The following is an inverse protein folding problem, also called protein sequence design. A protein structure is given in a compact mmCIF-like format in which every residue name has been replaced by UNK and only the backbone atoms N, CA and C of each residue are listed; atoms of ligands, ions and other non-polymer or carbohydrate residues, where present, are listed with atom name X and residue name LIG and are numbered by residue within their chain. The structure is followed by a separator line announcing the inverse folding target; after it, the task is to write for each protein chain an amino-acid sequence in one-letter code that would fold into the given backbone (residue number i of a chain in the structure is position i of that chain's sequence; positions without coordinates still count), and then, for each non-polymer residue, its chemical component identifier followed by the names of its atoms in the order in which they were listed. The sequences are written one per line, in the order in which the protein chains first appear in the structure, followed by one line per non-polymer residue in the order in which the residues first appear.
data_IF_438298178349
#
_entry.id   IF_438298178349
#
_cell.length_a   1.000
_cell.length_b   1.000
_cell.length_c   1.000
_cell.angle_alpha   90.00
_cell.angle_beta   90.00
_cell.angle_gamma   90.00
#
_symmetry.space_group_name_H-M   'P 1'
#
loop_
_entity.id
_entity.type
_entity.pdbx_description
1 polymer ?
#
# COMPACT_ATOMS: atom_id res chain seq x y z
N UNK A 1 4.44 -19.07 -15.63
CA UNK A 1 4.20 -18.39 -14.52
C UNK A 1 3.29 -17.90 -14.43
N UNK A 2 2.16 -17.70 -13.52
CA UNK A 2 1.53 -16.61 -13.39
C UNK A 2 1.69 -15.48 -12.51
N UNK A 3 2.12 -14.30 -12.84
CA UNK A 3 3.12 -13.59 -12.44
C UNK A 3 2.51 -13.26 -11.47
N UNK A 4 2.78 -13.31 -9.76
CA UNK A 4 2.65 -13.17 -8.79
C UNK A 4 2.48 -12.17 -7.82
N UNK A 5 1.81 -11.12 -7.78
CA UNK A 5 2.12 -9.51 -6.81
C UNK A 5 2.49 -9.92 -5.26
N UNK A 6 2.62 -10.96 -4.66
CA UNK A 6 2.64 -11.48 -3.53
C UNK A 6 3.82 -10.68 -3.18
N UNK A 7 5.13 -10.76 -3.42
CA UNK A 7 6.27 -10.36 -3.38
C UNK A 7 6.55 -8.92 -3.27
N UNK A 8 5.39 -7.73 -3.99
CA UNK A 8 5.85 -6.63 -3.91
C UNK A 8 4.52 -6.44 -2.39
N UNK A 9 3.45 -7.10 -2.70
CA UNK A 9 2.57 -6.85 -1.35
C UNK A 9 3.04 -6.74 0.13
N UNK A 10 3.99 -8.31 0.29
CA UNK A 10 4.27 -8.42 1.74
C UNK A 10 5.65 -7.49 1.75
N UNK A 11 6.77 -7.18 0.73
CA UNK A 11 7.69 -6.16 0.79
C UNK A 11 7.15 -4.94 1.14
N UNK A 12 6.06 -4.33 0.60
CA UNK A 12 5.70 -2.91 0.77
C UNK A 12 4.30 -2.88 1.91
N UNK A 13 4.04 -4.07 2.15
CA UNK A 13 2.77 -4.15 3.34
C UNK A 13 4.40 -4.10 4.54
N UNK A 14 5.35 -4.63 4.40
CA UNK A 14 6.52 -4.52 5.53
C UNK A 14 7.02 -3.50 5.83
N UNK A 15 7.30 -2.59 4.79
CA UNK A 15 8.04 -1.71 4.64
C UNK A 15 7.00 -0.21 5.35
N UNK A 16 5.94 -0.42 5.49
CA UNK A 16 4.82 0.32 6.01
C UNK A 16 4.80 0.15 7.75
N UNK A 17 4.71 -0.68 8.01
CA UNK A 17 4.61 -1.42 9.36
C UNK A 17 5.88 -1.19 9.89
N UNK A 18 6.88 -1.24 9.42
CA UNK A 18 8.43 -0.63 9.90
C UNK A 18 8.43 0.81 10.17
N UNK A 19 7.97 1.48 9.10
CA UNK A 19 8.18 2.73 8.97
C UNK A 19 6.76 3.49 9.95
N UNK A 20 6.34 2.85 10.21
CA UNK A 20 4.82 3.36 11.15
C UNK A 20 4.42 2.22 12.24
N UNK A 21 5.41 2.13 12.98
CA UNK A 21 5.19 1.01 13.90
C UNK A 21 3.41 1.44 14.82
N UNK A 22 2.79 0.22 15.31
CA UNK A 22 1.80 0.04 15.67
C UNK A 22 1.87 0.77 17.42
N UNK A 23 1.62 1.82 17.92
CA UNK A 23 2.00 2.51 18.96
C UNK A 23 0.49 1.34 20.09
N UNK A 24 1.29 -0.15 20.87
CA UNK A 24 0.44 -1.07 21.47
C UNK A 24 0.98 -2.33 21.30
N UNK A 25 0.07 -3.72 22.30
CA UNK A 25 0.64 -4.77 22.15
C UNK A 25 0.69 -5.30 20.58
N UNK A 26 0.94 -6.61 20.97
CA UNK A 26 1.05 -7.82 19.42
C UNK A 26 -0.43 -7.77 18.97
N UNK A 27 -1.66 -7.16 19.42
CA UNK A 27 -2.61 -7.62 19.00
C UNK A 27 -3.31 -6.12 17.96
N UNK A 28 -2.18 -5.25 18.69
CA UNK A 28 -2.27 -3.90 17.70
C UNK A 28 -0.97 -3.85 16.68
N UNK A 29 -0.01 -4.24 16.34
CA UNK A 29 1.09 -4.51 15.68
C UNK A 29 0.33 -5.64 14.77
N UNK A 30 -0.58 -6.83 15.37
CA UNK A 30 -0.87 -7.63 13.77
C UNK A 30 -2.64 -7.03 12.95
N UNK A 31 -2.72 -5.99 13.71
CA UNK A 31 -3.96 -5.43 13.14
C UNK A 31 -3.36 -4.26 12.31
N UNK A 32 -2.43 -3.89 12.70
CA UNK A 32 -1.64 -2.67 11.94
C UNK A 32 -1.09 -3.45 10.24
N UNK A 33 -0.12 -4.48 10.85
CA UNK A 33 -0.19 -5.37 9.63
C UNK A 33 -1.11 -5.98 8.70
N UNK A 34 -2.53 -6.27 8.76
CA UNK A 34 -3.34 -6.60 8.19
C UNK A 34 -3.93 -5.33 7.40
N UNK A 35 -4.16 -3.95 8.81
CA UNK A 35 -4.65 -3.36 7.91
C UNK A 35 -3.67 -2.58 6.41
N UNK A 36 -2.34 -2.90 6.74
CA UNK A 36 -1.22 -2.00 5.87
C UNK A 36 -1.41 -3.37 4.25
N UNK A 37 -1.60 -4.52 5.09
CA UNK A 37 -1.44 -5.75 3.96
C UNK A 37 -2.81 -5.28 3.11
N UNK A 38 -3.80 -5.12 3.41
CA UNK A 38 -5.11 -4.42 2.90
C UNK A 38 -5.25 -3.36 1.56
N UNK A 39 -4.92 -2.51 2.34
CA UNK A 39 -4.21 -1.55 1.38
C UNK A 39 -3.38 -1.56 0.40
N UNK A 40 -2.29 -2.06 0.53
CA UNK A 40 -1.14 -2.77 -0.38
C UNK A 40 -1.44 -3.73 -1.49
N UNK A 41 -2.66 -4.12 -0.97
CA UNK A 41 -2.95 -5.34 -2.00
C UNK A 41 -4.21 -4.25 -2.86
N UNK A 42 -4.70 -3.78 -2.52
CA UNK A 42 -5.90 -2.54 -3.70
C UNK A 42 -4.90 -1.57 -4.13
N UNK A 43 -3.88 -1.16 -3.72
CA UNK A 43 -3.06 -0.32 -4.27
C UNK A 43 -2.02 -1.22 -5.43
N UNK A 44 -1.48 -2.29 -4.96
CA UNK A 44 -0.91 -3.20 -6.28
C UNK A 44 -2.04 -3.54 -7.18
N UNK A 45 -3.10 -4.05 -7.20
CA UNK A 45 -4.00 -4.42 -8.12
C UNK A 45 -4.40 -3.24 -8.90
N UNK A 46 -4.72 -2.02 -8.12
CA UNK A 46 -4.97 -0.92 -9.11
C UNK A 46 -3.76 -0.37 -10.13
N UNK A 47 -2.36 -0.68 -9.50
CA UNK A 47 -1.23 -0.24 -10.29
C UNK A 47 -1.03 -1.14 -11.49
N UNK A 48 -1.07 -2.64 -11.00
CA UNK A 48 -1.11 -3.49 -12.08
C UNK A 48 -1.91 -4.57 -12.28
N UNK A 49 -3.22 -3.69 -13.21
CA UNK A 49 -4.53 -4.56 -13.39
C UNK A 49 -4.15 -5.58 -14.26
N UNK A 50 -3.47 -6.11 -14.71
CA UNK A 50 -3.35 -7.18 -15.48
C UNK A 50 -2.08 -8.16 -15.36
N UNK A 51 -2.17 -9.65 -15.47
CA UNK A 51 -1.12 -10.49 -15.54
C UNK A 51 -0.13 -10.21 -16.43
N UNK A 52 -0.07 -9.10 -17.49
CA UNK A 52 0.98 -8.73 -18.25
C UNK A 52 1.74 -7.79 -17.53
N UNK A 53 1.02 -6.68 -16.57
CA UNK A 53 1.77 -5.92 -15.90
C UNK A 53 2.72 -6.29 -14.78
N UNK A 54 1.94 -7.84 -14.11
CA UNK A 54 3.58 -8.48 -13.27
C UNK A 54 4.17 -8.85 -13.09
N UNK A 55 3.76 -9.15 -15.00
CA UNK A 55 5.23 -10.14 -15.37
C UNK A 55 5.96 -8.73 -16.06
N UNK A 56 6.08 -8.07 -16.21
CA UNK A 56 6.71 -6.67 -16.55
C UNK A 56 7.38 -6.44 -15.21
N UNK A 57 6.60 -6.27 -13.79
CA UNK A 57 6.73 -6.02 -12.84
C UNK A 57 8.24 -7.05 -12.26
N UNK A 58 7.81 -8.59 -12.42
CA UNK A 58 9.09 -9.06 -12.41
C UNK A 58 9.89 -9.37 -13.04
N UNK A 59 9.95 -8.61 -13.95
CA UNK A 59 11.10 -8.21 -15.24
C UNK A 59 11.87 -6.96 -15.05
N UNK A 60 11.78 -6.24 -14.61
CA UNK A 60 11.85 -4.53 -14.16
C UNK A 60 12.35 -4.54 -13.13
N UNK A 61 11.85 -5.16 -12.35
CA UNK A 61 11.30 -4.69 -10.88
C UNK A 61 10.79 -3.52 -10.26
N UNK A 62 10.15 -3.92 -8.98
CA UNK A 62 9.44 -2.36 -7.89
C UNK A 62 10.28 -0.85 -7.94
N UNK A 63 11.95 -0.92 -8.09
CA UNK A 63 12.47 0.33 -7.95
C UNK A 63 13.00 0.32 -6.93
N UNK A 64 12.29 -0.69 -5.64
CA UNK A 64 12.64 -0.50 -4.04
C UNK A 64 12.39 0.84 -3.30
N UNK A 65 13.01 0.81 -1.92
CA UNK A 65 12.41 1.37 -1.01
C UNK A 65 13.49 2.86 -0.43
N UNK A 66 14.13 2.84 -1.25
CA UNK A 66 15.21 4.35 -1.40
C UNK A 66 14.73 5.49 -1.31
N UNK A 67 13.60 5.72 -1.46
CA UNK A 67 13.19 7.44 -1.45
C UNK A 67 12.11 7.55 -0.69
N UNK A 68 11.77 6.48 -0.48
CA UNK A 68 10.80 6.34 0.49
C UNK A 68 11.34 6.11 2.17
N UNK A 69 12.49 6.12 2.20
CA UNK A 69 13.26 5.20 3.20
C UNK A 69 14.12 6.57 3.84
N UNK A 70 14.57 7.88 2.43
CA UNK A 70 14.93 9.04 3.04
C UNK A 70 13.66 10.15 3.30
N UNK A 71 12.64 10.39 3.01
CA UNK A 71 11.17 11.07 3.17
C UNK A 71 10.85 10.39 4.58
N UNK A 72 11.30 9.22 4.81
CA UNK A 72 10.54 8.98 6.17
C UNK A 72 11.75 8.95 7.41
N UNK A 73 13.11 9.49 6.96
CA UNK A 73 13.93 9.35 7.90
C UNK A 73 14.54 7.92 7.89
N UNK A 74 13.98 6.77 7.41
CA UNK A 74 14.36 5.50 7.99
C UNK A 74 16.09 5.23 7.32
N UNK A 75 16.72 6.00 6.33
CA UNK A 75 17.68 6.06 5.79
C UNK A 75 19.02 5.81 7.11
N UNK A 76 18.88 5.97 8.19
CA UNK A 76 19.65 5.93 8.92
C UNK A 76 19.59 4.75 10.52
N UNK A 77 18.91 3.95 10.13
CA UNK A 77 18.81 2.77 11.10
C UNK A 77 19.67 1.65 10.48
N UNK A 78 20.77 1.27 9.26
CA UNK A 78 20.76 0.09 8.50
C UNK A 78 22.11 -0.42 9.38
N UNK A 79 21.41 -1.99 9.77
CA UNK A 79 22.88 -2.49 9.93
C UNK A 79 23.07 -3.54 8.68
N UNK A 80 24.79 -3.79 9.13
CA UNK A 80 25.41 -4.16 7.62
C UNK A 80 25.03 -6.22 6.90
N UNK A 81 23.67 -6.02 7.61
CA UNK A 81 23.06 -7.73 6.90
C UNK A 81 22.47 -7.17 5.48
N UNK A 82 23.30 -7.81 4.39
CA UNK A 82 22.53 -7.51 3.34
C UNK A 82 21.00 -8.51 2.70
N UNK A 83 21.48 -9.49 3.32
CA UNK A 83 19.97 -10.62 3.23
C UNK A 83 18.79 -10.00 3.88
N UNK A 84 19.16 -9.70 5.51
CA UNK A 84 17.84 -8.86 6.19
C UNK A 84 17.45 -7.79 4.99
N UNK A 85 18.03 -7.11 3.81
CA UNK A 85 17.70 -5.99 3.22
C UNK A 85 17.39 -6.33 1.94
N UNK A 86 17.20 -7.26 1.30
CA UNK A 86 17.02 -8.27 0.12
C UNK A 86 15.29 -7.48 -0.34
N UNK A 87 14.07 -7.87 0.77
CA UNK A 87 13.12 -7.31 0.81
C UNK A 87 12.64 -6.26 0.30
N UNK A 88 13.93 -4.85 0.71
CA UNK A 88 13.58 -3.50 0.34
C UNK A 88 13.59 -3.36 -1.31
N UNK A 89 14.25 -3.92 -1.96
CA UNK A 89 13.83 -4.11 -3.76
C UNK A 89 13.14 -4.44 -4.21
N UNK A 90 12.14 -5.32 -3.42
CA UNK A 90 10.77 -5.74 -3.72
C UNK A 90 9.98 -4.53 -3.51
N UNK A 91 10.16 -3.59 -2.37
CA UNK A 91 9.00 -2.49 -2.41
C UNK A 91 8.89 -1.17 -3.44
N UNK A 92 7.26 -1.25 -4.13
CA UNK A 92 6.66 -0.48 -4.57
C UNK A 92 6.60 1.47 -4.28
N UNK A 93 6.91 2.05 -4.64
CA UNK A 93 7.11 3.37 -4.17
C UNK A 93 5.55 4.00 -4.34
N UNK A 94 4.86 3.56 -5.64
CA UNK A 94 4.13 4.12 -5.96
C UNK A 94 2.77 3.38 -5.31
N UNK A 95 3.07 2.08 -5.29
CA UNK A 95 2.16 1.37 -3.93
C UNK A 95 1.98 1.59 -2.73
N UNK A 96 2.90 1.78 -2.34
CA UNK A 96 3.56 2.46 -1.17
C UNK A 96 2.22 3.86 -0.84
N UNK A 97 2.67 4.61 -1.68
CA UNK A 97 1.67 5.71 -2.01
C UNK A 97 0.23 6.01 -1.40
N UNK A 98 0.19 5.04 -2.64
CA UNK A 98 -1.05 5.00 -2.80
C UNK A 98 -2.43 4.35 -1.59
N UNK A 99 -1.06 3.50 -0.80
CA UNK A 99 -1.47 2.87 0.33
C UNK A 99 -1.84 3.38 1.09
N UNK A 100 -0.67 4.70 1.06
CA UNK A 100 -0.73 5.86 2.44
C UNK A 100 -1.96 6.26 2.07
N UNK A 101 -2.54 6.82 0.71
CA UNK A 101 -3.95 7.41 1.21
C UNK A 101 -5.34 6.84 1.36
N UNK A 102 -4.94 5.45 0.95
CA UNK A 102 -6.33 4.71 0.93
C UNK A 102 -6.27 4.11 2.32
N UNK A 103 -5.28 4.41 3.35
CA UNK A 103 -5.14 4.48 5.09
C UNK A 103 -5.90 5.51 5.59
N UNK A 104 -5.48 6.75 5.07
CA UNK A 104 -6.04 7.68 5.30
C UNK A 104 -7.08 8.63 4.98
N UNK A 105 -7.66 7.73 3.88
CA UNK A 105 -9.06 8.34 3.60
C UNK A 105 -10.00 6.94 3.35
N UNK A 106 -10.94 6.79 3.94
CA UNK A 106 -11.94 5.56 4.35
C UNK A 106 -12.87 5.79 2.63
N UNK A 107 -12.97 6.60 2.41
CA UNK A 107 -13.93 7.68 1.31
C UNK A 107 -13.12 6.39 0.01
N UNK A 108 -11.95 7.38 -0.08
CA UNK A 108 -10.84 6.67 -1.35
C UNK A 108 -10.96 5.37 -1.16
N UNK A 109 -10.62 4.75 0.08
CA UNK A 109 -10.25 2.99 0.00
C UNK A 109 -11.88 2.65 0.12
N UNK A 110 -12.98 2.79 -0.21
CA UNK A 110 -14.59 2.65 -0.57
C UNK A 110 -14.33 2.61 -2.03
N UNK A 111 -13.80 3.74 -2.83
CA UNK A 111 -13.93 3.75 -4.03
C UNK A 111 -13.09 2.99 -4.99
N UNK A 112 -11.60 3.23 -4.40
CA UNK A 112 -10.73 1.77 -4.70
C UNK A 112 -11.03 0.83 -5.12
N UNK A 113 -11.53 0.16 -3.53
CA UNK A 113 -12.10 -0.98 -3.90
C UNK A 113 -12.88 -1.68 -4.96
N UNK A 114 -13.85 -0.92 -4.76
CA UNK A 114 -14.96 -0.63 -5.83
C UNK A 114 -14.73 -0.76 -7.52
N UNK A 115 -13.20 0.07 -7.90
CA UNK A 115 -12.98 0.03 -8.58
C UNK A 115 -11.88 -1.10 -9.20
N UNK A 116 -11.93 -2.21 -8.49
CA UNK A 116 -11.71 -3.43 -8.38
C UNK A 116 -12.54 -4.19 -8.94
N UNK A 117 -13.73 -4.47 -8.51
CA UNK A 117 -15.00 -4.96 -8.82
C UNK A 117 -15.29 -4.91 -10.32
N UNK A 118 -14.99 -4.50 -10.77
CA UNK A 118 -14.85 -3.92 -12.75
C UNK A 118 -13.28 -4.64 -13.63
N UNK A 119 -12.10 -5.16 -12.99
CA UNK A 119 -11.33 -5.62 -13.46
C UNK A 119 -10.59 -6.83 -13.13
N UNK A 120 -9.60 -7.16 -13.66
CA UNK A 120 -9.15 -8.89 -13.88
C UNK A 120 -8.73 -9.50 -12.37
N UNK A 121 -8.75 -8.78 -11.65
CA UNK A 121 -8.46 -9.79 -10.15
C UNK A 121 -9.50 -9.65 -9.42
N UNK A 122 -11.00 -10.13 -9.98
CA UNK A 122 -12.04 -10.11 -9.41
C UNK A 122 -12.16 -10.92 -8.59
N UNK A 123 -10.77 -12.47 -8.38
CA UNK A 123 -11.26 -13.22 -7.07
C UNK A 123 -11.54 -12.58 -5.64
N UNK A 124 -10.81 -11.38 -5.12
CA UNK A 124 -11.65 -11.09 -3.97
C UNK A 124 -12.80 -10.16 -3.18
N UNK A 125 -13.57 -11.01 -2.69
CA UNK A 125 -14.84 -9.99 -2.65
C UNK A 125 -14.49 -8.54 -1.75
N UNK A 126 -15.50 -7.84 -1.91
CA UNK A 126 -15.18 -6.44 -1.06
C UNK A 126 -15.26 -6.67 0.54
N UNK A 127 -16.18 -8.02 0.92
CA UNK A 127 -16.22 -7.93 2.45
C UNK A 127 -14.81 -8.30 3.09
N UNK A 128 -13.53 -8.72 1.95
CA UNK A 128 -12.11 -9.61 2.63
C UNK A 128 -11.28 -7.85 2.60
N UNK A 129 -11.69 -6.76 2.16
CA UNK A 129 -11.40 -5.25 2.77
C UNK A 129 -12.12 -4.85 3.67
N UNK A 130 -13.13 -4.96 4.02
CA UNK A 130 -13.99 -4.24 5.59
C UNK A 130 -13.19 -3.57 6.19
N UNK A 131 -11.72 -3.93 6.87
CA UNK A 131 -11.11 -3.21 7.74
C UNK A 131 -10.50 -2.32 7.27
N UNK A 132 -10.45 -1.67 5.73
CA UNK A 132 -9.93 -0.80 5.11
C UNK A 132 -10.77 0.22 5.05
N UNK A 133 -12.01 -0.19 4.04
CA UNK A 133 -13.43 0.66 4.02
C UNK A 133 -13.87 1.02 5.04
N UNK A 134 -14.03 0.69 6.40
CA UNK A 134 -14.91 1.08 7.76
C UNK A 134 -14.07 -0.15 8.88
N UNK A 135 -12.97 0.67 9.07
CA UNK A 135 -12.23 0.23 10.03
C UNK A 135 -13.07 0.59 11.67
N UNK A 136 -13.07 -0.70 12.61
CA UNK A 136 -13.72 -0.86 13.75
C UNK A 136 -12.85 0.38 14.61
N UNK A 137 -13.62 0.86 16.06
CA UNK A 137 -12.52 1.23 17.19
C UNK A 137 -11.08 0.74 17.77
N UNK A 138 -11.31 -0.90 17.56
CA UNK A 138 -10.61 -1.37 17.18
C UNK A 138 -9.45 -1.20 16.31
N UNK A 139 -9.45 -1.16 15.58
CA UNK A 139 -8.75 -0.83 14.46
C UNK A 139 -8.21 0.63 14.53
N UNK A 140 -8.87 1.63 14.92
CA UNK A 140 -8.32 2.76 14.98
C UNK A 140 -7.15 3.05 16.34
N UNK A 141 -8.00 2.33 17.29
CA UNK A 141 -6.94 2.09 18.13
C UNK A 141 -5.26 1.51 18.17
N UNK A 142 -5.39 0.34 17.30
CA UNK A 142 -4.72 -0.43 16.81
C UNK A 142 -3.15 0.16 15.93
N UNK A 143 -3.92 0.62 14.77
CA UNK A 143 -2.71 1.57 13.59
C UNK A 143 -2.48 3.22 14.47
N UNK A 144 -1.56 3.20 14.65
CA UNK A 144 -0.72 4.40 14.36
C UNK A 144 -0.91 5.28 13.39
N UNK A 145 -1.10 4.77 12.06
CA UNK A 145 -1.25 5.15 10.84
C UNK A 145 -2.85 5.69 10.94
N UNK A 146 -3.53 5.23 11.75
CA UNK A 146 -5.12 5.83 11.56
C UNK A 146 -5.48 7.02 12.25
N UNK A 147 -4.80 7.08 13.33
CA UNK A 147 -4.84 8.15 14.04
C UNK A 147 -4.47 9.33 13.97
N UNK A 148 -3.21 9.16 13.46
CA UNK A 148 -1.99 10.32 12.82
C UNK A 148 -2.16 9.52 11.47
N UNK A 149 -3.20 10.40 10.61
CA UNK A 149 -2.91 10.35 8.89
C UNK A 149 -1.56 11.56 8.47
N UNK A 150 -1.64 12.08 9.06
CA UNK A 150 -0.67 13.08 9.02
C UNK A 150 0.94 12.65 8.72
N UNK A 151 1.21 11.92 9.80
CA UNK A 151 2.58 10.95 9.70
C UNK A 151 2.76 10.64 8.55
N UNK A 152 1.58 10.03 7.34
CA UNK A 152 1.56 9.65 6.09
C UNK A 152 1.57 10.52 4.89
N UNK A 153 1.51 11.77 5.32
CA UNK A 153 1.44 12.73 4.41
C UNK A 153 2.78 12.83 3.00
N UNK A 154 3.38 12.58 4.27
CA UNK A 154 4.67 12.89 3.07
C UNK A 154 5.12 11.56 2.32
N UNK A 155 4.99 10.57 2.21
CA UNK A 155 4.70 9.41 1.77
C UNK A 155 3.59 9.35 0.54
N UNK A 156 1.51 9.67 1.10
CA UNK A 156 0.64 9.99 0.27
C UNK A 156 0.92 11.15 -0.74
N UNK A 157 1.54 12.26 -0.25
CA UNK A 157 1.65 13.10 -1.39
C UNK A 157 2.28 12.91 -2.84
N UNK A 158 3.87 11.63 -2.42
CA UNK A 158 3.94 11.55 -3.70
C UNK A 158 3.59 11.10 -5.24
N UNK A 159 2.60 10.61 -5.07
CA UNK A 159 2.02 9.83 -6.25
C UNK A 159 -0.22 9.63 -5.75
N UNK A 160 -0.67 10.19 -5.06
CA UNK A 160 -1.79 10.78 -4.85
C UNK A 160 -2.72 11.36 -5.85
N UNK A 161 -2.22 12.15 -6.82
CA UNK A 161 -2.43 12.41 -7.95
C UNK A 161 -3.17 11.16 -9.42
N UNK A 162 -1.60 10.33 -8.98
CA UNK A 162 -2.06 9.11 -10.08
C UNK A 162 -2.93 8.02 -9.43
N UNK A 163 -3.35 8.20 -8.24
CA UNK A 163 -4.36 7.33 -8.03
C UNK A 163 -5.35 8.23 -8.31
N UNK A 164 -5.56 9.13 -7.97
CA UNK A 164 -7.26 10.17 -8.04
C UNK A 164 -7.49 9.84 -9.99
N UNK A 165 -6.62 10.21 -10.54
CA UNK A 165 -6.58 10.15 -12.03
C UNK A 165 -7.22 8.24 -12.29
N UNK A 166 -6.65 7.40 -11.69
CA UNK A 166 -6.49 6.24 -12.00
C UNK A 166 -8.11 5.50 -11.43
N UNK A 167 -8.94 6.66 -10.95
CA UNK A 167 -9.94 5.92 -10.36
C UNK A 167 -11.00 6.70 -10.59
N UNK A 168 -10.77 7.92 -11.37
CA UNK A 168 -11.95 8.46 -12.18
C UNK A 168 -11.04 9.18 -13.91
N UNK A 169 -10.84 7.99 -14.76
CA UNK A 169 -10.55 8.02 -15.79
C UNK A 169 -11.23 8.74 -17.16
N UNK A 170 -12.49 9.36 -16.51
CA UNK A 170 -13.68 9.75 -17.49
C UNK A 170 -13.27 11.95 -17.36
N UNK A 171 -11.96 12.29 -16.30
CA UNK A 171 -11.85 13.28 -16.17
C UNK A 171 -11.11 14.09 -16.85
N UNK A 172 -10.13 13.16 -17.14
CA UNK A 172 -8.94 13.80 -18.17
C UNK A 172 -9.39 13.80 -19.83
N UNK A 173 -10.43 13.15 -19.69
CA UNK A 173 -10.86 13.41 -21.50
C UNK A 173 -11.26 14.87 -21.73
N UNK A 174 -12.06 15.64 -20.89
CA UNK A 174 -12.16 16.85 -20.41
C UNK A 174 -11.98 18.44 -20.53
N UNK A 175 -10.70 18.50 -21.57
CA UNK A 175 -10.33 19.65 -21.40
C UNK A 175 -9.72 19.94 -22.83
#
# INVERSE_FOLDING_TARGET
MQADLSPVIAATAQWLTHAFPASGGALASALCEVQARQAVTVAAWLRYPTAMDAALLDMAGPGGSGRLDWVTGADAALGDDPDAHAWRTWVDEVVASWAACLLTDPELAARAVAALADGSHSTAAPAEFRRLTAPDDGDRSAAALLRHPDLLAPVADLHQNQLLDRLNPGRTLIA
#
